data_IF_432031805116
#
_entry.id   IF_432031805116
#
_cell.length_a   1.000
_cell.length_b   1.000
_cell.length_c   1.000
_cell.angle_alpha   90.00
_cell.angle_beta   90.00
_cell.angle_gamma   90.00
#
_symmetry.space_group_name_H-M   'P 1'
#
loop_
_entity.id
_entity.type
_entity.pdbx_description
1 polymer ?
#
# COMPACT_ATOMS: atom_id res chain seq x y z
N UNK A 1 67.80 -51.74 47.16
CA UNK A 1 66.15 -51.35 47.25
C UNK A 1 65.98 -50.73 48.36
N UNK A 2 65.17 -49.04 48.32
CA UNK A 2 64.07 -49.31 48.82
C UNK A 2 63.65 -47.65 47.74
N UNK A 3 63.78 -47.76 46.68
CA UNK A 3 63.29 -45.97 46.04
C UNK A 3 61.77 -46.37 45.29
N UNK A 4 61.73 -47.56 45.01
CA UNK A 4 60.28 -47.97 43.81
C UNK A 4 58.85 -47.87 44.86
N UNK A 5 59.26 -48.13 46.08
CA UNK A 5 57.73 -47.94 46.77
C UNK A 5 57.26 -46.62 46.90
N UNK A 6 57.77 -45.61 47.52
CA UNK A 6 57.24 -44.12 47.54
C UNK A 6 56.76 -43.33 46.23
N UNK A 7 57.11 -43.56 45.48
CA UNK A 7 57.27 -43.25 44.10
C UNK A 7 55.24 -43.55 43.26
N UNK A 8 55.25 -45.04 43.74
CA UNK A 8 54.08 -45.56 43.02
C UNK A 8 52.59 -44.70 44.47
N UNK A 9 53.06 -44.51 45.57
CA UNK A 9 51.86 -43.53 46.58
C UNK A 9 51.73 -42.33 46.44
N UNK A 10 52.56 -41.38 45.42
CA UNK A 10 52.12 -40.54 45.10
C UNK A 10 51.06 -40.27 43.66
N UNK A 11 51.48 -41.37 42.90
CA UNK A 11 50.54 -41.21 41.53
C UNK A 11 49.49 -41.85 42.08
N UNK A 12 48.94 -42.91 42.58
CA UNK A 12 47.72 -42.77 43.37
C UNK A 12 46.88 -42.14 43.90
N UNK A 13 47.25 -41.17 44.91
CA UNK A 13 46.54 -40.46 45.42
C UNK A 13 46.22 -39.12 44.61
N UNK A 14 46.81 -39.04 43.86
CA UNK A 14 46.39 -37.66 42.90
C UNK A 14 45.29 -38.30 41.68
N UNK A 15 45.06 -39.54 41.75
CA UNK A 15 44.04 -40.26 40.77
C UNK A 15 42.97 -39.90 41.32
N UNK A 16 42.37 -39.95 42.68
CA UNK A 16 41.44 -40.14 43.05
C UNK A 16 40.93 -38.93 43.59
N UNK A 17 40.91 -37.48 42.49
CA UNK A 17 40.43 -36.75 42.74
C UNK A 17 40.08 -36.00 41.35
N UNK A 18 40.76 -35.86 40.32
CA UNK A 18 40.50 -35.24 39.38
C UNK A 18 40.82 -36.55 37.93
N UNK A 19 40.34 -36.58 37.07
CA UNK A 19 40.44 -37.81 35.73
C UNK A 19 41.90 -37.60 35.20
N UNK A 20 42.87 -37.68 36.06
CA UNK A 20 44.15 -37.16 35.62
C UNK A 20 44.84 -38.63 35.00
N UNK A 21 45.09 -39.08 33.92
CA UNK A 21 45.54 -40.37 32.92
C UNK A 21 47.20 -39.95 32.94
N UNK A 22 47.93 -40.67 33.91
CA UNK A 22 49.15 -40.39 33.47
C UNK A 22 49.96 -41.63 32.25
N UNK A 23 50.16 -41.43 31.20
CA UNK A 23 50.77 -42.82 30.77
C UNK A 23 52.03 -42.20 30.57
N UNK A 24 53.37 -43.35 30.99
CA UNK A 24 54.55 -42.90 31.50
C UNK A 24 55.68 -43.35 29.94
N UNK A 25 55.52 -42.62 29.11
CA UNK A 25 56.22 -42.74 27.47
C UNK A 25 57.50 -41.33 28.20
N UNK A 26 58.66 -42.29 28.08
CA UNK A 26 60.13 -41.21 28.39
C UNK A 26 60.34 -40.03 27.96
N UNK A 27 60.19 -39.14 29.30
CA UNK A 27 61.00 -37.65 29.55
C UNK A 27 59.41 -37.06 29.16
N UNK A 28 58.44 -37.19 29.13
CA UNK A 28 57.60 -35.90 29.46
C UNK A 28 55.85 -36.11 29.44
N UNK A 29 55.76 -35.13 30.66
CA UNK A 29 54.11 -35.36 31.58
C UNK A 29 53.32 -34.89 30.51
N UNK A 30 52.38 -35.43 30.05
CA UNK A 30 51.31 -35.13 29.12
C UNK A 30 50.06 -34.66 29.66
N UNK A 31 49.33 -33.37 29.92
CA UNK A 31 48.26 -33.75 30.91
C UNK A 31 47.11 -33.77 29.46
N UNK A 32 46.33 -34.63 29.73
CA UNK A 32 45.26 -35.06 28.95
C UNK A 32 43.67 -33.95 28.72
N UNK A 33 44.07 -33.16 29.34
CA UNK A 33 42.91 -31.93 29.49
C UNK A 33 43.29 -30.58 28.44
N UNK A 34 44.06 -30.83 27.80
CA UNK A 34 44.92 -29.91 26.22
C UNK A 34 44.05 -30.52 25.46
N UNK A 35 43.27 -31.60 24.86
CA UNK A 35 42.96 -32.45 23.73
C UNK A 35 42.16 -31.73 23.99
N UNK A 36 41.36 -32.52 25.11
CA UNK A 36 39.58 -32.02 25.57
C UNK A 36 39.81 -30.64 25.42
N UNK A 37 39.98 -29.40 25.87
CA UNK A 37 40.33 -28.29 25.89
C UNK A 37 40.36 -27.79 24.03
N UNK A 38 41.23 -27.99 23.30
CA UNK A 38 41.14 -27.99 22.06
C UNK A 38 39.68 -28.37 21.22
N UNK A 39 39.09 -29.48 21.41
CA UNK A 39 37.80 -29.83 20.73
C UNK A 39 37.28 -28.99 21.45
N UNK A 40 36.76 -28.69 22.56
CA UNK A 40 35.36 -27.93 23.16
C UNK A 40 36.12 -26.34 22.42
N UNK A 41 37.36 -25.51 22.43
CA UNK A 41 37.26 -24.42 21.78
C UNK A 41 37.50 -24.13 20.24
N UNK A 42 37.15 -25.50 19.52
CA UNK A 42 36.76 -26.02 17.98
C UNK A 42 35.59 -25.79 18.06
N UNK A 43 34.31 -26.15 19.04
CA UNK A 43 32.94 -26.18 18.98
C UNK A 43 33.00 -25.10 19.31
N UNK A 44 33.39 -24.30 20.31
CA UNK A 44 32.83 -23.15 20.62
C UNK A 44 33.28 -22.53 18.97
N UNK A 45 34.23 -22.05 18.46
CA UNK A 45 34.46 -21.45 17.48
C UNK A 45 33.60 -21.74 16.31
N UNK A 46 33.30 -22.82 15.82
CA UNK A 46 31.99 -23.14 15.11
C UNK A 46 30.73 -22.73 15.05
N UNK A 47 30.83 -23.14 16.69
CA UNK A 47 29.05 -22.04 17.43
C UNK A 47 29.34 -20.54 16.95
N UNK A 48 30.39 -19.64 17.16
CA UNK A 48 30.64 -18.32 16.80
C UNK A 48 30.34 -18.18 15.65
N UNK A 49 30.75 -18.91 14.15
CA UNK A 49 30.61 -18.85 13.50
C UNK A 49 29.33 -18.68 12.86
N UNK A 50 28.49 -19.95 13.07
CA UNK A 50 27.16 -20.47 13.12
C UNK A 50 26.52 -19.32 13.16
N UNK A 51 26.65 -18.66 14.76
CA UNK A 51 25.68 -17.37 15.25
C UNK A 51 26.17 -16.28 13.75
N UNK A 52 27.15 -16.14 13.81
CA UNK A 52 27.21 -14.94 12.82
C UNK A 52 27.14 -15.03 12.15
N UNK A 53 27.46 -16.00 11.22
CA UNK A 53 25.84 -15.92 9.72
C UNK A 53 24.69 -15.60 10.32
N UNK A 54 23.98 -16.15 11.09
CA UNK A 54 22.72 -15.62 11.70
C UNK A 54 22.40 -13.91 11.85
N UNK A 55 23.18 -13.57 12.68
CA UNK A 55 23.27 -12.29 12.73
C UNK A 55 23.52 -11.42 11.17
N UNK A 56 24.34 -11.72 10.33
CA UNK A 56 24.48 -11.25 9.36
C UNK A 56 23.21 -11.66 8.34
N UNK A 57 22.76 -12.56 8.64
CA UNK A 57 21.20 -13.05 7.81
C UNK A 57 20.44 -12.04 8.27
N UNK A 58 20.19 -11.58 9.58
CA UNK A 58 19.07 -10.75 10.34
C UNK A 58 19.15 -9.68 9.70
N UNK A 59 20.54 -9.23 9.92
CA UNK A 59 20.77 -7.64 9.26
C UNK A 59 20.35 -7.60 8.41
N UNK A 60 20.59 -8.52 6.92
CA UNK A 60 19.86 -8.11 5.89
C UNK A 60 18.66 -8.52 5.57
N UNK A 61 17.53 -9.24 6.05
CA UNK A 61 16.12 -9.04 6.45
C UNK A 61 15.83 -7.92 7.26
N UNK A 62 16.31 -7.03 8.06
CA UNK A 62 16.28 -6.05 8.46
C UNK A 62 16.26 -4.88 7.65
N UNK A 63 17.24 -4.78 6.78
CA UNK A 63 17.21 -3.83 5.87
C UNK A 63 16.69 -3.57 4.88
N UNK A 64 16.54 -5.17 4.44
CA UNK A 64 15.46 -5.22 3.27
C UNK A 64 13.95 -5.13 4.00
N UNK A 65 13.63 -5.15 5.32
CA UNK A 65 12.84 -4.73 5.88
C UNK A 65 12.32 -3.48 5.67
N UNK A 66 12.95 -2.63 5.86
CA UNK A 66 13.38 -1.10 5.99
C UNK A 66 13.07 -0.58 4.76
N UNK A 67 13.87 -1.35 3.54
CA UNK A 67 13.36 -0.89 2.42
C UNK A 67 11.82 -1.22 1.57
N UNK A 68 11.25 -2.15 2.09
CA UNK A 68 9.86 -2.40 1.59
C UNK A 68 8.93 -1.44 2.49
N UNK A 69 9.29 -1.02 3.66
CA UNK A 69 8.33 -0.14 4.53
C UNK A 69 8.13 1.41 3.58
N UNK A 70 9.50 1.63 3.14
CA UNK A 70 9.67 2.59 2.48
C UNK A 70 8.83 2.54 1.32
N UNK A 71 9.42 1.88 0.49
CA UNK A 71 8.13 1.10 -0.82
C UNK A 71 6.61 1.42 -0.46
N UNK A 72 6.46 0.93 0.48
CA UNK A 72 4.59 0.89 1.09
C UNK A 72 4.44 2.11 1.23
N UNK A 73 5.14 2.92 1.82
CA UNK A 73 4.91 4.14 2.39
C UNK A 73 4.90 4.86 1.05
N UNK A 74 5.54 4.75 -0.01
CA UNK A 74 5.29 5.52 -1.12
C UNK A 74 4.78 5.02 -2.40
N UNK A 75 3.85 3.64 -2.26
CA UNK A 75 3.57 3.13 -2.96
C UNK A 75 1.69 3.58 -2.39
N UNK A 76 1.43 3.20 -1.68
CA UNK A 76 0.43 3.80 -0.49
C UNK A 76 -0.43 5.19 -0.79
N UNK A 77 -0.08 5.44 -1.81
CA UNK A 77 -0.92 6.77 -2.66
C UNK A 77 -2.39 5.78 -2.71
N UNK A 78 -3.67 6.42 -2.06
CA UNK A 78 -4.64 5.44 -2.37
C UNK A 78 -5.32 6.39 -3.35
N UNK A 79 -5.77 5.92 -4.43
CA UNK A 79 -6.56 6.79 -5.48
C UNK A 79 -8.19 6.79 -5.12
N UNK A 80 -8.63 7.41 -5.09
CA UNK A 80 -10.18 7.80 -5.63
C UNK A 80 -10.73 8.55 -6.71
N UNK A 81 -12.09 8.17 -6.81
CA UNK A 81 -12.78 8.51 -7.75
C UNK A 81 -13.97 9.82 -8.02
N UNK A 82 -14.07 11.06 -8.19
CA UNK A 82 -14.51 11.66 -7.97
C UNK A 82 -15.79 12.06 -8.97
N UNK A 83 -17.21 12.99 -9.08
CA UNK A 83 -17.55 13.58 -10.38
C UNK A 83 -17.49 15.16 -10.54
N UNK A 84 -17.35 15.55 -11.48
CA UNK A 84 -16.92 17.22 -11.61
C UNK A 84 -18.79 17.42 -12.45
N UNK A 85 -19.12 17.83 -12.14
CA UNK A 85 -20.36 18.24 -12.51
C UNK A 85 -20.36 20.00 -12.83
N UNK A 86 -21.11 20.09 -14.44
CA UNK A 86 -21.01 21.65 -14.87
C UNK A 86 -19.56 21.42 -15.87
N UNK A 87 -18.61 20.50 -16.21
CA UNK A 87 -17.31 20.14 -16.84
C UNK A 87 -16.99 19.36 -17.56
N UNK A 88 -16.00 19.03 -18.52
CA UNK A 88 -15.91 18.32 -19.57
C UNK A 88 -14.31 17.66 -19.04
N UNK A 89 -14.06 18.03 -18.55
CA UNK A 89 -12.16 17.82 -17.85
C UNK A 89 -12.22 18.17 -16.03
N UNK A 90 -10.90 17.22 -15.86
CA UNK A 90 -10.23 17.52 -14.66
C UNK A 90 -9.34 18.59 -14.65
N UNK A 91 -8.99 18.60 -13.07
CA UNK A 91 -7.88 19.49 -12.72
C UNK A 91 -6.74 18.83 -13.09
N UNK A 92 -5.98 19.86 -13.36
CA UNK A 92 -4.58 19.20 -14.29
C UNK A 92 -3.39 18.59 -13.57
N UNK A 93 -3.66 19.39 -12.42
CA UNK A 93 -2.72 19.01 -11.27
C UNK A 93 -3.50 18.34 -9.76
N UNK A 94 -3.32 16.66 -10.26
CA UNK A 94 -3.57 15.47 -8.86
C UNK A 94 -4.97 14.81 -9.72
N UNK A 95 -5.28 15.32 -10.47
CA UNK A 95 -7.09 14.13 -11.12
C UNK A 95 -6.20 13.95 -12.75
N UNK A 96 -6.70 12.42 -13.30
CA UNK A 96 -7.09 12.66 -14.90
C UNK A 96 -8.62 11.58 -15.34
N UNK A 97 -8.67 12.43 -16.16
CA UNK A 97 -10.08 12.08 -16.76
C UNK A 97 -9.89 10.80 -17.47
N UNK A 98 -11.22 10.06 -16.74
CA UNK A 98 -11.68 9.38 -16.70
C UNK A 98 -12.71 9.03 -18.40
N UNK A 99 -13.64 10.02 -18.40
CA UNK A 99 -14.97 9.76 -19.33
C UNK A 99 -15.20 11.24 -18.76
N UNK A 100 -15.59 11.93 -20.03
CA UNK A 100 -16.51 13.37 -19.74
C UNK A 100 -17.98 12.60 -20.79
N UNK A 101 -19.15 13.67 -20.27
CA UNK A 101 -20.30 13.34 -20.74
C UNK A 101 -21.20 14.07 -20.05
N UNK A 102 -22.40 13.52 -19.71
CA UNK A 102 -23.22 14.57 -19.35
C UNK A 102 -24.15 13.72 -18.45
N UNK A 103 -25.40 14.90 -17.14
CA UNK A 103 -25.64 14.83 -16.11
C UNK A 103 -26.59 13.95 -16.54
N UNK A 104 -27.25 12.66 -16.26
CA UNK A 104 -28.94 12.37 -15.87
C UNK A 104 -29.15 11.65 -14.56
N UNK A 105 -30.53 11.76 -14.16
CA UNK A 105 -30.78 11.18 -13.14
C UNK A 105 -32.88 11.14 -13.21
N UNK A 106 -33.44 11.22 -12.57
CA UNK A 106 -34.78 11.25 -12.37
C UNK A 106 -35.48 12.40 -13.44
N UNK A 107 -36.33 12.03 -13.63
CA UNK A 107 -37.57 13.02 -13.81
C UNK A 107 -38.06 13.38 -12.76
N UNK A 108 -38.14 14.91 -13.13
CA UNK A 108 -38.76 15.86 -11.69
C UNK A 108 -40.24 15.29 -11.22
N UNK A 109 -41.00 14.36 -12.15
CA UNK A 109 -42.15 13.84 -11.06
C UNK A 109 -42.08 12.53 -10.97
N UNK A 110 -41.20 11.60 -11.21
CA UNK A 110 -40.74 10.63 -11.30
C UNK A 110 -39.93 10.14 -10.13
N UNK A 111 -40.09 9.13 -9.61
CA UNK A 111 -38.83 8.30 -7.99
C UNK A 111 -38.66 7.01 -9.12
N UNK A 112 -37.09 6.65 -8.60
CA UNK A 112 -36.44 5.28 -8.84
C UNK A 112 -35.84 4.79 -10.13
N UNK A 113 -35.02 6.19 -10.54
CA UNK A 113 -33.87 6.25 -11.34
C UNK A 113 -33.18 6.45 -10.25
N UNK A 114 -31.80 6.60 -10.40
CA UNK A 114 -30.55 7.21 -9.41
C UNK A 114 -30.88 8.42 -9.31
N UNK A 115 -30.54 9.57 -8.26
CA UNK A 115 -30.35 11.00 -8.01
C UNK A 115 -29.61 11.73 -9.00
N UNK A 116 -28.74 11.49 -9.14
CA UNK A 116 -27.89 12.33 -10.78
C UNK A 116 -26.50 11.13 -10.62
N UNK A 117 -25.75 10.93 -11.95
CA UNK A 117 -25.26 10.10 -12.18
C UNK A 117 -24.48 10.74 -13.65
N UNK A 118 -23.57 10.55 -13.85
CA UNK A 118 -22.67 10.75 -15.49
C UNK A 118 -22.55 10.13 -16.53
N UNK A 119 -23.49 9.81 -17.22
CA UNK A 119 -23.52 9.51 -18.37
C UNK A 119 -22.41 9.33 -19.50
N UNK A 120 -21.78 8.62 -19.66
CA UNK A 120 -20.43 8.61 -20.53
C UNK A 120 -21.08 9.42 -22.23
N UNK A 121 -20.12 10.37 -22.72
CA UNK A 121 -20.71 10.80 -23.95
C UNK A 121 -20.70 10.22 -25.26
N UNK A 122 -20.45 9.04 -25.00
CA UNK A 122 -20.12 7.51 -25.57
C UNK A 122 -20.49 6.24 -25.90
N UNK A 123 -22.08 6.35 -25.60
CA UNK A 123 -22.22 5.11 -24.90
C UNK A 123 -21.96 3.89 -25.96
N UNK A 124 -21.88 2.75 -25.31
CA UNK A 124 -21.84 1.20 -25.91
C UNK A 124 -23.31 0.50 -25.43
N UNK A 125 -23.80 0.96 -26.74
CA UNK A 125 -25.52 -0.26 -26.89
C UNK A 125 -25.14 -1.65 -26.75
N UNK A 126 -25.91 -2.28 -25.48
CA UNK A 126 -25.95 -3.86 -25.38
C UNK A 126 -27.12 -4.46 -25.99
N UNK A 127 -28.12 -5.19 -25.77
CA UNK A 127 -28.76 -5.98 -26.09
C UNK A 127 -29.95 -4.47 -26.25
N UNK A 128 -30.40 -3.90 -27.30
CA UNK A 128 -31.51 -2.56 -27.22
C UNK A 128 -32.77 -3.03 -28.11
N UNK A 129 -33.86 -2.24 -28.06
CA UNK A 129 -35.23 -2.12 -28.75
C UNK A 129 -34.50 -0.53 -29.09
N UNK A 130 -34.94 -0.20 -30.07
CA UNK A 130 -35.40 1.26 -30.35
C UNK A 130 -36.60 1.86 -30.75
N UNK A 131 -37.67 0.43 -30.07
CA UNK A 131 -39.30 1.01 -29.56
C UNK A 131 -39.05 1.16 -28.02
N UNK A 132 -39.46 2.85 -28.21
CA UNK A 132 -39.55 3.56 -27.42
C UNK A 132 -40.91 2.94 -26.28
N UNK A 133 -40.38 2.19 -25.55
CA UNK A 133 -40.94 1.77 -24.04
C UNK A 133 -41.79 3.01 -23.34
N UNK A 134 -43.19 2.34 -23.69
CA UNK A 134 -44.09 3.79 -22.14
C UNK A 134 -43.56 3.53 -21.29
N UNK A 135 -43.86 2.19 -20.37
CA UNK A 135 -43.42 1.96 -18.95
C UNK A 135 -42.61 1.64 -18.41
N UNK A 136 -41.44 1.37 -18.77
CA UNK A 136 -39.88 1.24 -18.77
C UNK A 136 -38.83 2.38 -17.36
N UNK A 137 -38.48 2.15 -16.55
CA UNK A 137 -37.59 3.09 -15.49
C UNK A 137 -36.58 3.86 -17.27
N UNK A 138 -36.44 4.98 -16.80
CA UNK A 138 -35.83 5.75 -17.76
C UNK A 138 -34.65 6.73 -16.41
N UNK A 139 -33.86 7.36 -17.40
CA UNK A 139 -32.67 8.04 -16.84
C UNK A 139 -32.82 9.65 -17.68
N UNK A 140 -33.15 10.40 -17.55
CA UNK A 140 -33.29 11.58 -17.91
C UNK A 140 -32.49 12.15 -18.03
N UNK A 141 -31.88 13.05 -18.82
CA UNK A 141 -30.92 14.16 -18.69
C UNK A 141 -31.38 15.11 -18.10
N UNK A 142 -30.46 15.63 -17.76
CA UNK A 142 -29.83 16.91 -16.75
C UNK A 142 -30.09 18.25 -17.51
N UNK A 143 -30.55 19.26 -17.68
CA UNK A 143 -30.26 20.48 -18.59
C UNK A 143 -30.62 22.07 -17.69
N UNK A 144 -29.09 22.36 -18.01
CA UNK A 144 -29.44 24.22 -17.14
C UNK A 144 -30.92 24.55 -17.48
N UNK A 145 -31.92 25.12 -17.02
CA UNK A 145 -33.02 25.91 -17.39
C UNK A 145 -32.90 27.45 -17.55
N UNK A 146 -32.91 28.11 -18.51
CA UNK A 146 -32.73 29.40 -18.80
C UNK A 146 -34.37 29.37 -19.48
N UNK A 147 -34.78 31.38 -18.91
CA UNK A 147 -35.33 32.05 -19.72
C UNK A 147 -35.49 32.22 -21.05
N UNK A 148 -35.97 32.34 -22.04
CA UNK A 148 -35.46 33.20 -23.57
C UNK A 148 -34.57 34.03 -22.93
N UNK A 149 -34.77 35.31 -22.69
CA UNK A 149 -34.17 36.33 -22.26
C UNK A 149 -33.14 35.59 -21.52
N UNK A 150 -32.51 34.82 -21.24
CA UNK A 150 -30.65 34.77 -20.11
C UNK A 150 -30.51 33.67 -21.33
N UNK A 151 -30.91 33.56 -22.46
CA UNK A 151 -29.63 32.54 -23.17
C UNK A 151 -28.58 32.93 -23.54
N UNK A 152 -28.16 34.37 -23.79
CA UNK A 152 -26.99 34.90 -24.09
C UNK A 152 -25.58 34.68 -23.17
N UNK A 153 -26.29 34.45 -21.99
CA UNK A 153 -25.44 34.83 -20.93
C UNK A 153 -25.22 33.38 -20.45
N UNK A 154 -26.41 32.20 -20.45
CA UNK A 154 -25.94 30.62 -20.50
C UNK A 154 -25.10 30.62 -21.55
N UNK A 155 -25.38 31.03 -23.19
CA UNK A 155 -24.66 30.62 -24.26
C UNK A 155 -22.83 31.12 -24.03
N UNK A 156 -22.43 32.01 -23.24
CA UNK A 156 -21.20 32.26 -23.13
C UNK A 156 -21.00 31.21 -21.99
N UNK A 157 -21.02 30.56 -21.40
CA UNK A 157 -21.20 29.69 -20.34
C UNK A 157 -21.08 28.45 -20.98
N UNK A 158 -21.79 28.15 -21.31
CA UNK A 158 -21.88 26.77 -21.77
C UNK A 158 -21.68 26.65 -23.50
N UNK A 159 -20.86 27.41 -23.95
CA UNK A 159 -20.93 27.43 -25.53
C UNK A 159 -21.38 26.94 -26.56
N UNK A 160 -22.99 27.08 -25.96
CA UNK A 160 -24.12 27.15 -27.11
C UNK A 160 -25.34 27.43 -26.81
N UNK A 161 -25.59 28.28 -27.54
CA UNK A 161 -27.34 28.70 -27.24
C UNK A 161 -28.20 28.00 -27.37
N UNK A 162 -28.79 27.88 -26.07
CA UNK A 162 -29.81 26.44 -26.05
C UNK A 162 -30.20 26.86 -24.72
N UNK A 163 -32.01 27.44 -24.83
CA UNK A 163 -32.37 27.40 -23.30
C UNK A 163 -31.81 26.48 -22.46
N UNK A 164 -32.17 25.30 -23.32
CA UNK A 164 -31.72 24.28 -22.14
C UNK A 164 -30.29 23.32 -22.71
N UNK A 165 -29.39 23.98 -22.20
CA UNK A 165 -27.99 23.45 -22.43
C UNK A 165 -28.21 22.67 -21.90
N UNK A 166 -27.65 20.57 -22.18
CA UNK A 166 -27.30 19.75 -21.11
C UNK A 166 -25.94 19.66 -20.43
N UNK A 167 -26.31 19.78 -18.87
CA UNK A 167 -25.40 19.56 -18.19
C UNK A 167 -24.39 18.62 -17.99
N UNK A 168 -22.93 18.94 -18.30
CA UNK A 168 -21.91 18.28 -18.61
C UNK A 168 -21.48 17.71 -17.43
N UNK A 169 -20.79 16.39 -17.30
CA UNK A 169 -20.01 15.87 -16.44
C UNK A 169 -18.66 15.51 -16.55
N UNK A 170 -17.63 15.24 -15.91
CA UNK A 170 -16.31 14.53 -16.12
C UNK A 170 -15.81 13.81 -14.78
N UNK A 171 -16.36 12.54 -14.88
CA UNK A 171 -15.35 11.66 -13.62
C UNK A 171 -13.96 11.55 -13.54
N UNK A 172 -12.90 11.67 -12.73
CA UNK A 172 -12.23 12.04 -12.22
C UNK A 172 -11.54 11.06 -11.61
N UNK A 173 -9.91 10.87 -11.66
CA UNK A 173 -9.36 9.65 -11.17
C UNK A 173 -7.80 10.16 -10.42
N UNK A 174 -8.06 10.72 -8.73
CA UNK A 174 -7.31 11.31 -8.14
C UNK A 174 -6.39 10.25 -7.50
N UNK A 175 -5.25 10.69 -7.48
CA UNK A 175 -3.71 10.15 -7.08
C UNK A 175 -4.01 10.27 -5.07
N UNK A 176 -4.92 11.16 -4.57
CA UNK A 176 -5.79 10.98 -3.00
C UNK A 176 -6.46 9.86 -3.03
N UNK A 177 -6.14 9.60 -1.68
CA UNK A 177 -6.83 8.03 -1.42
C UNK A 177 -8.43 8.35 -0.89
N UNK A 178 -8.73 9.89 -0.93
CA UNK A 178 -10.34 9.91 -0.45
C UNK A 178 -10.53 11.44 -1.25
N UNK A 179 -11.32 11.45 -1.61
CA UNK A 179 -12.43 12.58 -1.94
C UNK A 179 -13.36 13.04 -1.45
N UNK A 180 -14.75 14.11 -1.34
CA UNK A 180 -15.42 14.75 -1.31
C UNK A 180 -16.02 15.59 -1.87
N UNK A 181 -17.01 15.95 -2.32
CA UNK A 181 -17.81 16.89 -2.82
C UNK A 181 -18.17 17.55 -1.61
N UNK A 182 -17.94 18.67 -1.39
CA UNK A 182 -18.79 19.94 -0.40
C UNK A 182 -19.52 21.07 -0.90
N UNK A 183 -20.91 21.02 -1.11
CA UNK A 183 -21.39 21.76 -1.42
C UNK A 183 -21.87 22.86 -0.95
N UNK A 184 -21.79 23.98 -1.68
CA UNK A 184 -21.97 25.30 -1.19
C UNK A 184 -20.91 25.94 -0.22
N UNK A 185 -19.51 25.58 -0.77
CA UNK A 185 -18.27 26.33 -0.15
C UNK A 185 -17.31 26.58 -1.16
N UNK A 186 -16.69 27.57 -1.34
CA UNK A 186 -15.61 27.34 -2.14
C UNK A 186 -14.06 27.63 -1.50
N UNK A 187 -14.19 26.79 -0.76
CA UNK A 187 -12.98 26.61 0.12
C UNK A 187 -12.71 25.15 1.34
N UNK A 188 -11.63 24.42 1.40
CA UNK A 188 -11.87 23.17 2.25
C UNK A 188 -12.09 23.65 3.40
N UNK A 189 -12.43 22.47 4.50
CA UNK A 189 -12.15 22.36 6.00
C UNK A 189 -10.27 22.62 6.45
N UNK A 190 -9.95 22.39 7.65
CA UNK A 190 -8.60 22.78 7.79
C UNK A 190 -8.34 20.70 7.51
N UNK A 191 -7.09 20.64 6.99
CA UNK A 191 -6.63 19.42 7.09
C UNK A 191 -7.06 18.99 5.64
N UNK A 192 -7.64 18.99 4.87
CA UNK A 192 -8.58 18.73 2.85
C UNK A 192 -7.86 19.62 2.38
N UNK A 193 -7.46 19.06 1.02
CA UNK A 193 -6.74 19.62 -0.01
C UNK A 193 -7.76 20.05 -1.59
N UNK A 194 -7.90 21.14 -1.65
CA UNK A 194 -8.62 21.58 -3.10
C UNK A 194 -8.11 20.66 -4.05
N UNK A 195 -9.56 20.19 -4.74
CA UNK A 195 -9.42 18.91 -5.95
C UNK A 195 -9.88 20.12 -7.32
N UNK A 196 -11.11 20.52 -6.41
CA UNK A 196 -11.27 21.40 -7.73
C UNK A 196 -12.37 22.40 -7.03
N UNK A 197 -13.07 23.72 -7.69
CA UNK A 197 -14.22 24.54 -7.54
C UNK A 197 -14.80 24.73 -8.63
N UNK A 198 -15.87 25.29 -8.27
CA UNK A 198 -16.63 25.60 -8.95
C UNK A 198 -16.32 26.72 -10.37
#
# INVERSE_FOLDING_TARGET
MPVLGFVICCCMVISAIERISCTYDNKRLVLHNDVDMAAAIQMLTSRLEAMSAVVEQLTAQNNQLEADVQTLKTTSSGVSVYTRWGRTTCTQNGSELIYAGYTGGNLYTKNGAADYICLSGDPLWGVYDDSAQTYTLKIYGTDYEFSASFSDGGARFFLQKSPRPRDPCAVCRSSRATTVMIPDRNQCYPGWTMEYWG
#
